data_IF_170384374792
#
_entry.id   IF_170384374792
#
_cell.length_a   1.000
_cell.length_b   1.000
_cell.length_c   1.000
_cell.angle_alpha   90.00
_cell.angle_beta   90.00
_cell.angle_gamma   90.00
#
_symmetry.space_group_name_H-M   'P 1'
#
loop_
_entity.id
_entity.type
_entity.pdbx_description
1 polymer ?
#
# COMPACT_ATOMS: atom_id res chain seq x y z
N UNK A 1 51.34 -7.17 -13.74
CA UNK A 1 50.74 -7.01 -15.24
C UNK A 1 49.44 -6.27 -15.53
N UNK A 2 49.20 -4.85 -14.87
CA UNK A 2 47.97 -4.66 -14.00
C UNK A 2 46.86 -3.90 -15.54
N UNK A 3 45.77 -4.71 -15.64
CA UNK A 3 44.97 -3.71 -16.61
C UNK A 3 44.55 -2.97 -15.85
N UNK A 4 44.63 -1.59 -16.03
CA UNK A 4 44.33 -0.65 -16.17
C UNK A 4 42.70 -0.56 -16.82
N UNK A 5 41.82 -0.44 -16.17
CA UNK A 5 40.44 -0.29 -17.27
C UNK A 5 39.83 0.94 -16.99
N UNK A 6 39.92 1.78 -18.80
CA UNK A 6 40.01 2.74 -18.99
C UNK A 6 38.82 3.93 -17.92
N UNK A 7 38.66 5.09 -17.32
CA UNK A 7 37.91 5.70 -17.13
C UNK A 7 36.79 6.47 -17.79
N UNK A 8 38.01 6.66 -19.08
CA UNK A 8 36.68 7.51 -20.35
C UNK A 8 35.60 6.80 -21.29
N UNK A 9 35.65 5.37 -20.80
CA UNK A 9 34.84 4.76 -21.45
C UNK A 9 33.29 4.64 -20.56
N UNK A 10 33.48 5.01 -19.37
CA UNK A 10 32.33 4.77 -18.69
C UNK A 10 31.48 6.62 -18.53
N UNK A 11 32.16 7.46 -18.72
CA UNK A 11 31.40 9.14 -18.61
C UNK A 11 31.10 9.34 -20.25
N UNK A 12 31.24 7.97 -21.42
CA UNK A 12 29.90 8.52 -22.56
C UNK A 12 29.05 7.63 -22.43
N UNK A 13 28.64 7.05 -21.69
CA UNK A 13 27.43 6.09 -21.46
C UNK A 13 26.06 6.73 -20.93
N UNK A 14 26.97 8.20 -20.11
CA UNK A 14 26.03 9.45 -19.57
C UNK A 14 25.61 10.30 -20.21
N UNK A 15 26.17 10.55 -21.41
CA UNK A 15 25.79 11.95 -22.20
C UNK A 15 24.46 11.43 -23.08
N UNK A 16 24.08 9.99 -22.82
CA UNK A 16 22.64 10.28 -24.11
C UNK A 16 20.92 9.86 -23.38
N UNK A 17 21.19 10.00 -22.03
CA UNK A 17 19.97 10.46 -21.28
C UNK A 17 19.49 11.33 -21.35
N UNK A 18 18.74 11.74 -22.76
CA UNK A 18 17.87 13.08 -23.17
C UNK A 18 16.54 12.66 -22.18
N UNK A 19 16.62 13.68 -20.86
CA UNK A 19 15.86 13.49 -20.28
C UNK A 19 14.46 14.26 -21.59
N UNK A 20 13.74 13.28 -21.80
CA UNK A 20 12.53 13.28 -22.80
C UNK A 20 11.66 13.76 -21.35
N UNK A 21 11.46 14.90 -20.94
CA UNK A 21 10.44 15.95 -20.12
C UNK A 21 9.26 14.91 -20.77
N UNK A 22 8.58 13.77 -19.29
CA UNK A 22 7.41 13.25 -19.53
C UNK A 22 6.85 14.46 -18.85
N UNK A 23 5.75 15.18 -20.24
CA UNK A 23 4.92 15.77 -20.13
C UNK A 23 3.79 15.72 -19.16
N UNK A 24 4.11 16.08 -18.00
CA UNK A 24 3.16 16.20 -17.25
C UNK A 24 1.73 17.02 -17.79
N UNK A 25 0.44 15.91 -18.32
CA UNK A 25 -0.26 16.90 -19.05
C UNK A 25 -0.60 17.96 -18.01
N UNK A 26 -0.46 19.25 -18.34
CA UNK A 26 -1.45 20.82 -17.73
C UNK A 26 -2.54 20.24 -16.81
N UNK A 27 -2.88 20.40 -16.24
CA UNK A 27 -4.23 20.79 -15.89
C UNK A 27 -5.13 21.02 -16.65
N UNK A 28 -5.93 20.54 -17.04
CA UNK A 28 -7.05 20.52 -17.62
C UNK A 28 -7.77 19.03 -17.81
N UNK A 29 -7.63 18.53 -16.62
CA UNK A 29 -8.36 17.11 -16.91
C UNK A 29 -9.91 17.47 -16.62
N UNK A 30 -10.36 17.07 -17.37
CA UNK A 30 -11.84 16.92 -17.34
C UNK A 30 -12.10 16.30 -15.40
N UNK A 31 -12.89 17.07 -14.59
CA UNK A 31 -13.04 16.70 -13.28
C UNK A 31 -14.02 15.29 -13.13
N UNK A 32 -14.37 14.69 -14.16
CA UNK A 32 -15.26 13.66 -14.19
C UNK A 32 -14.21 11.96 -14.23
N UNK A 33 -13.09 12.02 -14.15
CA UNK A 33 -12.32 10.97 -13.96
C UNK A 33 -11.63 10.52 -13.60
N UNK A 34 -11.64 11.00 -12.48
CA UNK A 34 -11.05 10.46 -10.90
C UNK A 34 -9.72 9.46 -11.04
N UNK A 35 -10.77 8.39 -11.60
CA UNK A 35 -9.69 7.17 -11.72
C UNK A 35 -9.08 7.48 -12.73
N UNK A 36 -8.92 7.89 -13.51
CA UNK A 36 -7.81 8.23 -14.16
C UNK A 36 -6.53 9.19 -13.89
N UNK A 37 -7.17 10.46 -13.28
CA UNK A 37 -6.34 11.50 -12.49
C UNK A 37 -5.26 10.41 -11.51
N UNK A 38 -6.00 9.67 -10.61
CA UNK A 38 -5.43 8.66 -9.90
C UNK A 38 -4.38 8.10 -10.62
N UNK A 39 -4.61 7.32 -11.96
CA UNK A 39 -3.80 6.31 -12.53
C UNK A 39 -2.81 7.10 -12.83
N UNK A 40 -2.29 8.21 -13.27
CA UNK A 40 -1.51 9.01 -13.76
C UNK A 40 -0.55 9.52 -12.13
N UNK A 41 -1.31 10.18 -11.60
CA UNK A 41 -0.82 10.28 -10.41
C UNK A 41 0.05 8.95 -9.67
N UNK A 42 -0.53 7.97 -9.60
CA UNK A 42 0.26 6.84 -8.86
C UNK A 42 1.19 6.09 -9.54
N UNK A 43 0.71 5.96 -10.63
CA UNK A 43 2.10 5.35 -11.55
C UNK A 43 3.17 6.80 -11.98
N UNK A 44 2.66 7.70 -11.41
CA UNK A 44 4.08 8.89 -11.52
C UNK A 44 4.89 8.28 -10.21
N UNK A 45 3.91 8.35 -8.96
CA UNK A 45 4.70 8.41 -8.14
C UNK A 45 5.39 6.98 -7.64
N UNK A 46 4.75 5.83 -8.26
CA UNK A 46 5.43 4.31 -8.35
C UNK A 46 6.68 4.50 -9.08
N UNK A 47 6.71 5.07 -10.24
CA UNK A 47 8.02 5.46 -11.03
C UNK A 47 8.96 6.53 -10.01
N UNK A 48 9.08 7.39 -9.58
CA UNK A 48 10.09 8.07 -8.67
C UNK A 48 10.32 7.31 -7.36
N UNK A 49 9.71 6.62 -6.99
CA UNK A 49 9.86 5.20 -5.65
C UNK A 49 10.65 4.87 -6.28
N UNK A 50 10.39 3.70 -7.32
CA UNK A 50 11.18 2.49 -8.05
C UNK A 50 12.51 3.19 -8.01
N UNK A 51 12.36 4.45 -8.68
CA UNK A 51 14.32 4.83 -9.09
C UNK A 51 14.37 5.40 -7.65
N UNK A 52 14.37 5.83 -6.91
CA UNK A 52 14.25 6.22 -5.21
C UNK A 52 15.35 4.60 -5.03
N UNK A 53 14.62 3.58 -4.74
CA UNK A 53 14.64 2.52 -4.32
C UNK A 53 15.70 1.89 -5.32
N UNK A 54 15.93 1.83 -6.70
CA UNK A 54 16.96 1.34 -7.25
C UNK A 54 18.26 2.18 -6.62
N UNK A 55 18.26 2.95 -6.53
CA UNK A 55 19.42 4.35 -6.36
C UNK A 55 20.00 3.44 -4.62
N UNK A 56 18.97 4.01 -4.23
CA UNK A 56 19.41 2.81 -2.96
C UNK A 56 17.86 2.24 -1.52
N UNK A 57 18.70 1.10 -2.15
CA UNK A 57 17.55 0.40 -0.98
C UNK A 57 17.31 0.68 0.63
N UNK A 58 17.63 1.77 0.96
CA UNK A 58 17.26 2.54 2.39
C UNK A 58 15.97 1.98 3.06
N UNK A 59 15.70 2.08 4.41
CA UNK A 59 14.92 1.54 5.43
C UNK A 59 13.63 2.76 4.75
N UNK A 60 13.55 3.53 4.43
CA UNK A 60 12.81 4.99 3.94
C UNK A 60 12.31 4.49 2.38
N UNK A 61 13.33 4.10 1.46
CA UNK A 61 12.82 4.33 0.00
C UNK A 61 12.71 2.87 0.24
N UNK A 62 12.45 1.81 0.79
CA UNK A 62 11.88 0.46 0.90
C UNK A 62 10.35 0.84 1.28
N UNK A 63 10.19 1.72 2.32
CA UNK A 63 8.98 1.82 2.96
C UNK A 63 8.03 2.44 1.85
N UNK A 64 8.90 3.33 1.32
CA UNK A 64 7.77 4.25 -0.01
C UNK A 64 7.46 3.45 -1.20
N UNK A 65 7.84 2.98 -1.83
CA UNK A 65 8.11 2.23 -3.01
C UNK A 65 6.89 1.09 -2.30
N UNK A 66 6.96 0.45 -1.42
CA UNK A 66 5.18 -0.38 -1.14
C UNK A 66 4.92 0.37 -0.60
N UNK A 67 4.31 1.67 -0.12
CA UNK A 67 3.39 2.10 -0.10
C UNK A 67 2.51 2.64 -2.03
N UNK A 68 3.84 3.06 -2.40
CA UNK A 68 3.26 3.66 -3.57
C UNK A 68 3.00 2.40 -4.08
N UNK A 69 3.49 1.16 -4.28
CA UNK A 69 2.80 0.13 -5.02
C UNK A 69 1.68 -0.75 -4.86
N UNK A 70 1.18 -0.64 -3.13
CA UNK A 70 -0.33 -0.83 -2.76
C UNK A 70 -1.15 -0.03 -3.34
N UNK A 71 -0.77 1.27 -3.08
CA UNK A 71 -1.82 2.26 -3.53
C UNK A 71 -2.13 2.09 -5.26
N UNK A 72 -1.41 2.23 -5.98
CA UNK A 72 -1.22 1.75 -7.77
C UNK A 72 -2.19 0.56 -7.89
N UNK A 73 -1.49 -0.59 -6.86
CA UNK A 73 -2.44 -2.12 -7.07
C UNK A 73 -4.02 -1.75 -6.60
N UNK A 74 -4.36 -1.51 -5.49
CA UNK A 74 -5.96 -1.01 -5.50
C UNK A 74 -6.56 -0.17 -6.54
N UNK A 75 -6.08 1.07 -6.94
CA UNK A 75 -6.08 1.92 -7.94
C UNK A 75 -7.11 0.55 -9.36
N UNK A 76 -5.91 -0.19 -9.64
CA UNK A 76 -5.80 -1.40 -10.23
C UNK A 76 -6.81 -2.10 -10.47
N UNK A 77 -7.55 -2.59 -8.75
CA UNK A 77 -8.41 -3.58 -8.46
C UNK A 77 -9.64 -2.61 -8.69
N UNK A 78 -9.60 -1.58 -8.19
CA UNK A 78 -10.75 -0.73 -8.79
C UNK A 78 -11.29 -0.60 -10.28
N UNK A 79 -10.37 -0.74 -11.21
CA UNK A 79 -10.42 -0.10 -12.27
C UNK A 79 -10.83 -1.37 -12.77
N UNK A 80 -10.49 -2.99 -12.61
CA UNK A 80 -10.56 -4.11 -13.01
C UNK A 80 -12.20 -4.48 -12.72
N UNK A 81 -13.23 -3.78 -11.18
CA UNK A 81 -14.28 -4.07 -10.89
C UNK A 81 -15.20 -3.45 -11.90
N UNK A 82 -14.86 -2.10 -12.00
CA UNK A 82 -15.69 -1.30 -12.90
C UNK A 82 -15.34 -0.98 -14.32
N UNK A 83 -14.22 -1.64 -14.91
CA UNK A 83 -13.96 -1.58 -15.91
C UNK A 83 -13.03 -2.64 -16.82
N UNK A 84 -13.12 -3.96 -16.73
CA UNK A 84 -11.93 -4.73 -16.75
C UNK A 84 -11.09 -4.46 -17.92
N UNK A 85 -9.85 -4.26 -17.84
CA UNK A 85 -8.58 -4.06 -19.03
C UNK A 85 -8.04 -5.02 -18.89
N UNK A 86 -7.30 -5.82 -20.15
CA UNK A 86 -6.69 -6.60 -20.24
C UNK A 86 -5.00 -6.51 -19.59
N UNK A 87 -4.82 -4.94 -20.19
CA UNK A 87 -3.71 -4.76 -19.56
C UNK A 87 -2.95 -4.17 -18.25
N UNK A 88 -4.15 -3.66 -17.44
CA UNK A 88 -3.70 -3.47 -16.11
C UNK A 88 -3.83 -5.02 -15.60
N UNK A 89 -4.55 -5.83 -15.95
CA UNK A 89 -4.73 -7.43 -14.90
C UNK A 89 -2.96 -7.87 -15.15
N UNK A 90 -2.21 -7.47 -16.08
CA UNK A 90 -0.94 -7.90 -16.82
C UNK A 90 0.33 -7.28 -15.67
N UNK A 91 0.25 -6.01 -15.45
CA UNK A 91 0.19 -5.11 -14.52
C UNK A 91 0.33 -5.30 -13.15
N UNK A 92 -0.74 -5.87 -13.03
CA UNK A 92 -1.16 -6.66 -11.42
C UNK A 92 -0.11 -7.35 -10.90
N UNK A 93 0.12 -8.66 -11.98
CA UNK A 93 0.83 -10.00 -11.93
C UNK A 93 2.28 -9.21 -11.40
N UNK A 94 2.79 -8.41 -12.29
CA UNK A 94 4.25 -8.14 -11.94
C UNK A 94 4.48 -7.39 -11.05
N UNK A 95 3.14 -6.24 -10.35
CA UNK A 95 3.59 -5.39 -9.44
C UNK A 95 3.66 -6.13 -8.19
N UNK A 96 2.45 -7.51 -7.66
CA UNK A 96 2.78 -8.45 -7.13
C UNK A 96 3.41 -8.68 -6.52
N UNK A 97 4.41 -9.40 -7.69
CA UNK A 97 5.52 -10.13 -7.59
C UNK A 97 6.69 -9.30 -6.83
N UNK A 98 6.47 -8.21 -7.52
CA UNK A 98 7.77 -7.43 -6.52
C UNK A 98 7.37 -6.48 -5.41
N UNK A 99 6.48 -6.27 -5.10
CA UNK A 99 5.93 -6.13 -3.58
C UNK A 99 6.19 -7.35 -2.98
N UNK A 100 6.03 -8.27 -2.82
CA UNK A 100 6.58 -9.35 -2.18
C UNK A 100 7.89 -9.52 -1.88
N UNK A 101 8.77 -9.37 -2.67
CA UNK A 101 10.01 -9.11 -2.45
C UNK A 101 10.41 -7.59 -1.44
N UNK A 102 10.05 -6.79 -1.63
CA UNK A 102 9.62 -5.40 -0.88
C UNK A 102 9.07 -5.42 0.44
N UNK A 103 8.17 -6.50 0.49
CA UNK A 103 7.64 -6.84 1.96
C UNK A 103 8.89 -7.59 2.79
N UNK A 104 9.30 -8.64 2.29
CA UNK A 104 10.63 -9.41 2.64
C UNK A 104 11.58 -8.40 3.47
N UNK A 105 12.12 -7.39 2.24
CA UNK A 105 12.86 -7.00 2.84
C UNK A 105 12.67 -6.29 4.13
N UNK A 106 11.75 -5.22 4.05
CA UNK A 106 11.17 -3.96 5.09
C UNK A 106 10.75 -5.29 6.16
N UNK A 107 10.53 -6.40 6.18
CA UNK A 107 10.36 -7.01 7.42
C UNK A 107 11.53 -6.94 8.05
N UNK A 108 12.69 -7.54 7.41
CA UNK A 108 14.01 -7.59 8.13
C UNK A 108 15.04 -6.09 8.27
N UNK A 109 14.19 -5.33 7.82
CA UNK A 109 14.04 -4.05 8.19
C UNK A 109 14.02 -3.32 9.48
N UNK A 110 12.56 -3.37 9.94
CA UNK A 110 11.87 -3.53 10.91
C UNK A 110 12.36 -4.33 12.02
N UNK A 111 12.79 -5.43 12.18
CA UNK A 111 12.86 -5.91 12.69
C UNK A 111 14.71 -6.11 13.56
N UNK A 112 15.26 -5.69 12.32
CA UNK A 112 17.12 -4.98 12.93
C UNK A 112 16.73 -4.20 13.98
N UNK A 113 15.81 -2.83 13.24
CA UNK A 113 15.18 -1.36 13.89
C UNK A 113 14.77 -2.00 15.67
N UNK A 114 14.11 -2.81 15.73
CA UNK A 114 13.86 -3.29 16.88
C UNK A 114 14.59 -4.28 17.85
N UNK A 115 15.60 -4.86 17.12
CA UNK A 115 16.71 -5.78 18.29
C UNK A 115 17.94 -4.52 18.08
N UNK A 116 18.51 -3.84 17.25
CA UNK A 116 19.20 -2.54 17.93
C UNK A 116 18.85 -2.35 18.88
N UNK A 117 17.41 -1.84 19.40
CA UNK A 117 17.30 -0.95 20.45
C UNK A 117 17.26 -1.79 21.74
N UNK A 118 17.22 -3.14 21.33
CA UNK A 118 17.78 -3.80 22.88
C UNK A 118 18.97 -4.54 22.94
N UNK A 119 19.83 -4.39 22.71
CA UNK A 119 21.52 -4.37 22.81
C UNK A 119 22.05 -4.43 23.83
N UNK A 120 21.33 -3.58 24.22
CA UNK A 120 21.76 -3.14 26.06
C UNK A 120 20.88 -3.49 27.06
N UNK A 121 19.78 -4.68 26.88
CA UNK A 121 18.57 -4.92 27.62
C UNK A 121 18.38 -6.64 27.35
N UNK A 122 18.97 -6.83 26.35
CA UNK A 122 18.88 -8.36 26.00
C UNK A 122 20.34 -9.29 25.70
N UNK A 123 20.80 -10.20 26.11
CA UNK A 123 21.97 -10.61 26.31
C UNK A 123 21.88 -11.40 25.31
N UNK A 124 23.08 -11.96 24.26
CA UNK A 124 23.31 -12.46 23.55
C UNK A 124 22.59 -12.03 22.22
N UNK A 125 21.99 -10.96 21.96
CA UNK A 125 21.28 -10.04 20.57
C UNK A 125 21.60 -9.85 19.42
N UNK A 126 23.40 -9.77 19.78
CA UNK A 126 24.69 -9.65 18.48
C UNK A 126 24.37 -10.44 17.33
N UNK A 127 24.99 -11.84 18.22
CA UNK A 127 24.19 -12.98 16.98
C UNK A 127 23.27 -13.11 16.19
N UNK A 128 22.27 -12.93 16.42
CA UNK A 128 21.10 -12.68 16.08
C UNK A 128 20.80 -11.32 15.15
N UNK A 129 21.38 -10.41 15.52
CA UNK A 129 21.25 -9.24 15.14
C UNK A 129 22.15 -9.13 13.45
N UNK A 130 23.43 -9.58 13.99
CA UNK A 130 24.20 -10.28 12.82
C UNK A 130 23.36 -11.06 11.92
N UNK A 131 22.73 -12.24 12.25
CA UNK A 131 22.17 -12.72 11.24
C UNK A 131 20.83 -12.17 10.72
N UNK A 132 20.35 -10.89 10.84
CA UNK A 132 19.47 -10.15 10.64
C UNK A 132 20.05 -9.73 9.12
N UNK A 133 21.12 -8.82 9.37
CA UNK A 133 21.70 -8.30 8.90
C UNK A 133 22.22 -8.76 7.56
N UNK A 134 22.72 -9.98 7.95
CA UNK A 134 23.06 -10.86 6.86
C UNK A 134 21.70 -11.58 5.69
N UNK A 135 20.46 -11.73 6.16
CA UNK A 135 19.26 -11.49 5.12
C UNK A 135 18.97 -10.60 5.29
N UNK A 136 19.22 -9.16 5.42
CA UNK A 136 19.31 -7.94 4.88
C UNK A 136 19.88 -7.64 3.44
N UNK A 137 21.01 -7.49 3.82
CA UNK A 137 21.72 -7.73 2.27
C UNK A 137 21.65 -9.06 0.90
N UNK A 138 21.05 -10.35 1.36
CA UNK A 138 20.70 -11.11 0.72
C UNK A 138 19.11 -10.89 -0.04
N UNK A 139 18.37 -9.92 0.96
CA UNK A 139 16.96 -9.41 0.23
C UNK A 139 16.94 -7.85 -0.55
N UNK A 140 18.29 -7.29 -0.35
CA UNK A 140 18.62 -6.28 -0.80
C UNK A 140 18.80 -6.72 -2.32
N UNK A 141 20.12 -7.39 -2.06
CA UNK A 141 20.52 -8.18 -4.12
C UNK A 141 19.17 -8.53 -4.96
N UNK A 142 17.99 -9.81 -3.67
CA UNK A 142 17.05 -10.04 -4.79
C UNK A 142 15.98 -8.72 -5.40
N UNK A 143 15.68 -7.87 -4.09
CA UNK A 143 15.44 -6.58 -4.80
C UNK A 143 15.93 -5.77 -5.90
N UNK A 144 16.93 -5.39 -5.69
CA UNK A 144 18.09 -5.29 -6.86
C UNK A 144 17.85 -5.64 -8.09
N UNK A 145 17.86 -7.38 -8.39
CA UNK A 145 18.16 -7.58 -9.17
C UNK A 145 16.10 -7.93 -9.97
N UNK A 146 15.34 -7.87 -9.42
CA UNK A 146 13.89 -7.63 -9.65
C UNK A 146 13.60 -6.07 -10.41
N UNK A 147 14.23 -4.80 -9.61
CA UNK A 147 13.93 -3.76 -10.04
C UNK A 147 14.41 -3.56 -11.57
N UNK A 148 15.85 -4.45 -11.73
CA UNK A 148 16.41 -4.14 -12.57
C UNK A 148 15.83 -4.89 -14.05
N UNK A 149 14.92 -5.45 -13.93
CA UNK A 149 14.63 -6.29 -14.83
C UNK A 149 13.15 -6.06 -14.81
N UNK A 150 12.57 -5.10 -14.11
CA UNK A 150 10.98 -3.73 -14.72
C UNK A 150 11.41 -3.63 -15.79
N UNK A 151 10.52 -3.45 -16.42
CA UNK A 151 10.36 -3.09 -17.61
C UNK A 151 9.36 -1.31 -17.18
N UNK A 152 10.05 -0.50 -17.01
CA UNK A 152 9.37 0.80 -17.14
C UNK A 152 8.33 1.33 -18.23
N UNK A 153 9.60 1.82 -18.90
CA UNK A 153 8.49 1.87 -20.36
C UNK A 153 8.23 1.02 -21.32
N UNK A 154 7.75 -0.12 -21.30
CA UNK A 154 6.91 -1.01 -21.82
C UNK A 154 5.63 -0.92 -20.76
N UNK A 155 5.98 -0.66 -19.60
CA UNK A 155 4.60 -0.67 -18.54
C UNK A 155 3.84 0.36 -18.39
N UNK A 156 4.41 1.60 -18.84
CA UNK A 156 4.04 3.03 -19.24
C UNK A 156 3.31 3.01 -20.46
N UNK A 157 3.47 2.24 -21.93
CA UNK A 157 2.74 2.18 -22.63
C UNK A 157 1.76 1.79 -22.52
N UNK A 158 2.01 0.12 -21.70
CA UNK A 158 0.36 -0.51 -21.34
C UNK A 158 -0.42 0.70 -20.46
N UNK A 159 -0.13 1.16 -19.59
CA UNK A 159 -0.53 2.01 -18.46
C UNK A 159 -1.38 3.54 -19.74
N UNK A 160 -0.41 4.02 -20.48
CA UNK A 160 -1.34 4.82 -21.53
C UNK A 160 -2.64 4.32 -22.33
N UNK A 161 -2.06 3.33 -22.83
CA UNK A 161 -3.20 2.65 -23.48
C UNK A 161 -4.38 2.07 -22.97
N UNK A 162 -4.46 1.83 -21.72
CA UNK A 162 -5.46 1.36 -20.66
C UNK A 162 -6.41 2.81 -20.67
N UNK A 163 -5.40 3.78 -20.47
CA UNK A 163 -6.01 5.38 -19.90
C UNK A 163 -6.81 6.27 -20.63
N UNK A 164 -6.42 5.53 -22.31
CA UNK A 164 -6.72 6.21 -23.54
C UNK A 164 -8.05 5.39 -23.64
N UNK A 165 -8.05 3.77 -23.58
CA UNK A 165 -9.47 3.13 -23.26
C UNK A 165 -10.55 3.64 -22.30
N UNK A 166 -10.29 4.55 -20.74
CA UNK A 166 -10.90 4.54 -20.31
C UNK A 166 -11.30 6.11 -20.59
N UNK A 167 -10.87 7.01 -21.13
CA UNK A 167 -11.63 7.98 -21.89
C UNK A 167 -12.05 8.21 -23.10
N UNK A 168 -11.97 6.96 -24.03
CA UNK A 168 -12.66 6.54 -24.90
C UNK A 168 -13.98 5.76 -24.45
N UNK A 169 -14.20 5.44 -23.36
CA UNK A 169 -15.42 4.59 -22.97
C UNK A 169 -16.36 6.46 -22.60
N UNK A 170 -17.57 6.19 -22.99
CA UNK A 170 -18.69 6.93 -22.52
C UNK A 170 -19.13 5.88 -21.25
N UNK A 171 -18.23 5.90 -19.96
CA UNK A 171 -18.39 5.53 -18.94
C UNK A 171 -19.90 6.57 -18.46
N UNK A 172 -20.63 5.49 -18.15
CA UNK A 172 -22.39 6.22 -16.89
C UNK A 172 -21.28 6.09 -15.75
N UNK A 173 -20.84 7.21 -15.69
CA UNK A 173 -20.34 8.04 -14.04
C UNK A 173 -20.85 7.14 -12.63
N UNK A 174 -22.15 7.49 -12.54
CA UNK A 174 -23.40 6.61 -11.88
C UNK A 174 -23.24 4.97 -12.07
N UNK A 175 -23.44 4.19 -13.24
CA UNK A 175 -22.56 3.24 -12.59
C UNK A 175 -21.64 2.44 -12.28
N UNK A 176 -20.69 3.34 -12.36
CA UNK A 176 -19.16 3.52 -12.32
C UNK A 176 -19.09 2.98 -11.03
N UNK A 177 -19.48 4.69 -10.49
CA UNK A 177 -19.34 4.55 -9.28
C UNK A 177 -20.05 3.98 -8.25
N UNK A 178 -21.38 3.15 -8.53
CA UNK A 178 -22.85 2.13 -7.58
C UNK A 178 -21.44 0.72 -8.11
N UNK A 179 -20.54 0.64 -8.90
CA UNK A 179 -20.11 -0.87 -9.11
C UNK A 179 -18.60 -0.68 -7.64
N UNK A 180 -18.20 0.89 -7.57
CA UNK A 180 -17.04 0.77 -6.79
C UNK A 180 -17.65 1.06 -5.44
N UNK A 181 -18.76 1.46 -5.34
CA UNK A 181 -19.14 1.54 -3.79
C UNK A 181 -19.30 0.31 -2.90
N UNK A 182 -20.00 -0.47 -4.32
CA UNK A 182 -20.32 -1.93 -3.58
C UNK A 182 -19.00 -3.03 -3.47
N UNK A 183 -17.90 -2.51 -3.87
CA UNK A 183 -16.58 -2.99 -4.06
C UNK A 183 -16.34 -2.69 -2.74
N UNK A 184 -16.16 -1.98 -2.03
CA UNK A 184 -16.23 -1.12 -0.97
C UNK A 184 -16.79 -1.62 0.02
N UNK A 185 -18.22 -1.26 -0.07
CA UNK A 185 -18.79 -1.72 0.89
C UNK A 185 -18.66 -3.44 1.26
N UNK A 186 -18.71 -3.91 0.87
CA UNK A 186 -18.30 -5.49 0.79
C UNK A 186 -17.09 -5.90 1.91
N UNK A 187 -15.94 -4.72 1.38
CA UNK A 187 -14.90 -4.55 2.30
C UNK A 187 -14.51 -4.44 3.13
N UNK A 188 -15.81 -3.31 3.65
CA UNK A 188 -16.07 -2.67 4.72
C UNK A 188 -16.75 -3.91 5.61
N UNK A 189 -17.71 -4.50 5.28
CA UNK A 189 -18.42 -5.66 5.92
C UNK A 189 -17.48 -6.98 6.04
N UNK A 190 -16.56 -7.45 5.27
CA UNK A 190 -15.56 -8.11 5.79
C UNK A 190 -14.99 -7.73 6.88
N UNK A 191 -14.38 -6.60 7.04
CA UNK A 191 -13.63 -5.82 7.97
C UNK A 191 -14.66 -5.93 9.19
N UNK A 192 -16.29 -6.16 9.18
CA UNK A 192 -16.50 -6.03 10.47
C UNK A 192 -17.46 -7.28 10.69
N UNK A 193 -17.42 -8.18 9.63
CA UNK A 193 -17.13 -9.67 10.14
C UNK A 193 -16.16 -10.48 10.56
N UNK A 194 -14.73 -10.11 10.55
CA UNK A 194 -13.35 -10.45 10.75
C UNK A 194 -13.55 -10.29 12.18
N UNK A 195 -13.53 -8.67 12.37
CA UNK A 195 -13.50 -8.07 13.70
C UNK A 195 -14.40 -8.91 15.05
N UNK A 196 -15.93 -9.35 14.25
CA UNK A 196 -16.91 -9.92 15.34
C UNK A 196 -16.26 -11.87 15.87
N UNK A 197 -14.67 -11.96 15.00
CA UNK A 197 -14.37 -13.62 14.98
C UNK A 197 -13.10 -13.28 15.62
N UNK A 198 -12.57 -11.92 16.17
CA UNK A 198 -11.44 -11.60 16.88
C UNK A 198 -11.53 -12.80 17.68
N UNK A 199 -9.79 -13.21 18.09
CA UNK A 199 -9.96 -14.65 18.65
C UNK A 199 -8.35 -14.39 19.83
N UNK A 200 -8.14 -14.27 20.64
CA UNK A 200 -6.83 -13.66 21.37
C UNK A 200 -5.77 -14.72 21.41
N UNK A 201 -6.57 -16.58 21.78
CA UNK A 201 -5.87 -17.35 21.47
C UNK A 201 -5.84 -17.87 19.68
N UNK A 202 -5.86 -17.51 19.00
CA UNK A 202 -5.89 -17.62 17.38
C UNK A 202 -5.39 -16.42 16.61
N UNK A 203 -3.63 -16.55 17.17
CA UNK A 203 -3.42 -15.31 15.74
C UNK A 203 -3.93 -14.98 14.54
N UNK A 204 -3.98 -15.83 13.85
CA UNK A 204 -4.84 -15.88 12.71
C UNK A 204 -6.28 -14.95 11.99
N UNK A 205 -6.64 -14.64 13.42
CA UNK A 205 -7.64 -13.84 13.45
C UNK A 205 -7.54 -12.37 13.15
N UNK A 206 -5.89 -11.99 13.75
CA UNK A 206 -5.96 -10.73 14.20
C UNK A 206 -5.02 -10.53 12.74
N UNK A 207 -4.72 -11.47 11.80
CA UNK A 207 -3.85 -11.22 10.44
C UNK A 207 -4.85 -11.17 9.43
N UNK A 208 -5.96 -11.75 9.80
CA UNK A 208 -7.54 -11.46 9.15
C UNK A 208 -8.08 -10.42 8.83
N UNK A 209 -8.18 -9.83 10.01
CA UNK A 209 -8.76 -8.46 10.43
C UNK A 209 -7.75 -7.45 9.47
N UNK A 210 -6.55 -7.59 9.96
CA UNK A 210 -5.08 -7.06 9.20
C UNK A 210 -5.30 -6.48 7.62
N UNK A 211 -5.85 -7.92 7.14
CA UNK A 211 -5.43 -8.01 6.22
C UNK A 211 -6.67 -7.21 5.44
N UNK A 212 -8.20 -7.33 5.81
CA UNK A 212 -9.81 -6.82 5.55
C UNK A 212 -9.07 -5.37 5.60
N UNK A 213 -8.78 -4.73 7.33
CA UNK A 213 -8.85 -3.22 7.29
C UNK A 213 -7.45 -2.62 6.06
N UNK A 214 -6.89 -2.75 5.65
CA UNK A 214 -5.55 -2.87 4.97
C UNK A 214 -5.86 -2.34 3.27
N UNK A 215 -7.15 -3.40 2.97
CA UNK A 215 -7.57 -3.77 1.78
C UNK A 215 -8.58 -2.47 2.19
N UNK A 216 -9.57 -2.26 2.79
CA UNK A 216 -10.66 -1.21 2.83
C UNK A 216 -9.79 0.31 2.82
N UNK A 217 -8.85 0.12 3.42
CA UNK A 217 -8.36 1.59 3.79
C UNK A 217 -7.43 2.02 2.64
N UNK A 218 -6.96 1.59 1.96
CA UNK A 218 -6.75 1.71 0.16
C UNK A 218 -7.65 1.85 -0.47
N UNK A 219 -8.26 1.60 -0.66
CA UNK A 219 -9.92 1.70 -1.48
C UNK A 219 -10.68 3.01 -1.11
N UNK A 220 -10.41 3.35 0.42
CA UNK A 220 -11.31 4.75 0.72
C UNK A 220 -10.37 5.87 0.49
N UNK A 221 -8.86 5.64 0.31
CA UNK A 221 -8.09 6.51 0.40
C UNK A 221 -7.62 7.20 -1.24
N UNK A 222 -8.46 5.78 -1.68
CA UNK A 222 -8.41 6.44 -3.81
C UNK A 222 -9.40 7.11 -3.99
N UNK A 223 -11.01 6.53 -3.19
CA UNK A 223 -11.88 7.06 -3.57
C UNK A 223 -12.48 8.11 -2.79
N UNK A 224 -11.81 8.69 -1.71
CA UNK A 224 -11.88 9.83 -0.35
C UNK A 224 -12.64 11.29 -1.00
N UNK A 225 -12.13 11.31 -2.40
CA UNK A 225 -11.95 12.50 -2.92
C UNK A 225 -13.12 12.66 -3.71
N UNK A 226 -14.01 11.41 -3.71
CA UNK A 226 -15.54 11.71 -4.21
C UNK A 226 -16.12 12.44 -3.06
N UNK A 227 -15.79 12.43 -2.06
CA UNK A 227 -16.63 13.44 -1.00
C UNK A 227 -16.33 14.59 -0.97
N UNK A 228 -17.40 15.72 0.06
CA UNK A 228 -16.54 16.46 -0.21
C UNK A 228 -15.75 17.21 1.00
N UNK A 229 -16.89 16.25 2.16
CA UNK A 229 -16.81 16.67 3.30
C UNK A 229 -16.39 15.02 4.36
N UNK A 230 -15.78 14.41 3.32
CA UNK A 230 -15.03 12.89 4.11
C UNK A 230 -13.75 13.52 5.55
N UNK A 231 -14.38 12.89 6.29
CA UNK A 231 -13.29 13.24 7.58
C UNK A 231 -12.13 12.26 7.75
N UNK A 232 -11.29 13.77 7.68
CA UNK A 232 -9.63 12.96 7.81
C UNK A 232 -9.61 12.54 9.30
N UNK A 233 -10.48 12.54 9.91
CA UNK A 233 -10.08 11.68 11.75
C UNK A 233 -10.55 10.42 10.49
N UNK A 234 -11.18 10.05 9.89
CA UNK A 234 -11.03 8.41 9.53
C UNK A 234 -9.96 7.62 9.08
N UNK A 235 -9.61 8.55 8.16
CA UNK A 235 -8.32 7.91 8.12
C UNK A 235 -6.91 8.03 9.00
N UNK A 236 -7.07 8.36 9.97
CA UNK A 236 -5.83 8.45 11.18
C UNK A 236 -6.89 7.28 11.83
N UNK A 237 -7.94 7.23 12.22
CA UNK A 237 -8.50 5.94 12.93
C UNK A 237 -7.78 4.77 12.52
N UNK A 238 -8.36 4.86 11.06
CA UNK A 238 -7.92 3.63 10.26
C UNK A 238 -6.51 3.17 10.06
N UNK A 239 -5.53 4.36 10.02
CA UNK A 239 -4.28 4.14 9.68
C UNK A 239 -3.61 3.53 11.49
N UNK A 240 -4.58 4.46 12.51
CA UNK A 240 -3.42 3.99 13.98
C UNK A 240 -3.98 2.38 14.20
N UNK A 241 -5.35 1.68 13.69
CA UNK A 241 -5.70 0.98 14.05
C UNK A 241 -5.30 -0.63 13.29
N UNK A 242 -4.38 -0.24 11.65
CA UNK A 242 -4.06 -0.77 11.22
C UNK A 242 -2.36 -1.14 11.50
N UNK A 243 -1.66 -0.02 12.21
CA UNK A 243 -0.47 0.28 12.90
C UNK A 243 -0.03 -0.64 14.18
N UNK A 244 -1.47 -0.77 14.58
CA UNK A 244 -1.80 -2.17 16.08
C UNK A 244 -1.36 -3.48 15.56
N UNK A 245 -2.41 -3.78 14.25
CA UNK A 245 -2.90 -5.03 13.99
C UNK A 245 -1.20 -5.08 13.33
N UNK A 246 -0.36 -4.16 12.57
CA UNK A 246 0.85 -4.35 12.08
C UNK A 246 2.04 -4.74 13.11
N UNK A 247 1.87 -4.35 14.21
CA UNK A 247 2.82 -5.19 15.54
C UNK A 247 2.59 -6.24 15.99
N UNK A 248 1.53 -6.80 15.86
CA UNK A 248 1.35 -8.38 15.95
C UNK A 248 1.59 -9.16 14.98
N UNK A 249 1.20 -8.67 13.57
CA UNK A 249 2.03 -9.08 12.49
C UNK A 249 3.42 -9.60 12.51
N UNK A 250 4.01 -8.51 12.90
CA UNK A 250 5.71 -8.00 12.94
C UNK A 250 6.13 -9.10 13.94
N UNK A 251 5.73 -9.45 15.81
CA UNK A 251 5.91 -10.30 15.98
C UNK A 251 5.70 -12.22 16.10
N UNK A 252 4.81 -11.99 15.18
CA UNK A 252 4.48 -13.66 14.03
C UNK A 252 5.61 -14.02 13.51
N UNK A 253 5.85 -12.80 12.32
CA UNK A 253 6.96 -12.97 11.71
C UNK A 253 8.33 -12.92 11.69
N UNK A 254 8.87 -12.30 13.21
CA UNK A 254 9.69 -12.36 13.90
C UNK A 254 10.43 -13.35 14.65
N UNK A 255 9.15 -13.74 15.02
CA UNK A 255 9.38 -15.56 15.90
C UNK A 255 9.81 -16.67 15.49
N UNK A 256 8.74 -16.57 13.87
CA UNK A 256 8.94 -17.85 13.00
C UNK A 256 10.79 -17.09 12.03
N UNK A 257 11.29 -16.19 12.17
CA UNK A 257 12.68 -16.18 11.47
C UNK A 257 13.60 -16.57 12.55
N UNK A 258 12.99 -15.97 13.92
CA UNK A 258 13.73 -16.68 15.60
C UNK A 258 14.05 -18.26 15.71
N UNK A 259 12.90 -19.04 15.54
CA UNK A 259 13.11 -20.30 15.28
C UNK A 259 13.93 -21.12 14.00
N UNK A 260 13.83 -20.37 13.03
CA UNK A 260 14.87 -20.68 12.27
C UNK A 260 16.08 -20.63 12.33
N UNK A 261 16.87 -19.19 12.95
CA UNK A 261 17.83 -19.00 14.16
C UNK A 261 18.64 -19.91 14.48
N UNK A 262 17.18 -20.05 15.54
CA UNK A 262 17.61 -21.28 16.81
C UNK A 262 17.65 -22.23 16.46
N UNK A 263 17.66 -23.11 15.46
CA UNK A 263 17.70 -24.15 14.92
C UNK A 263 19.06 -24.94 14.30
N UNK A 264 19.74 -23.38 13.56
CA UNK A 264 21.13 -23.33 13.02
C UNK A 264 21.96 -23.54 14.42
N UNK A 265 21.60 -22.55 15.16
CA UNK A 265 22.98 -22.36 16.86
C UNK A 265 22.20 -22.85 17.59
N UNK A 266 22.42 -24.07 17.72
CA UNK A 266 21.88 -24.95 19.09
C UNK A 266 22.55 -24.45 20.13
N UNK A 267 23.83 -23.95 20.11
CA UNK A 267 24.72 -23.93 21.65
C UNK A 267 24.47 -22.00 22.49
N UNK A 268 23.52 -21.42 20.98
CA UNK A 268 22.81 -19.80 21.63
C UNK A 268 21.35 -20.34 21.55
N UNK A 269 21.19 -20.72 22.29
CA UNK A 269 19.39 -20.46 22.43
C UNK A 269 18.93 -18.61 22.72
N UNK A 270 18.16 -18.26 21.92
CA UNK A 270 17.31 -17.17 22.26
C UNK A 270 16.48 -16.92 23.02
N UNK A 271 16.42 -17.64 24.28
CA UNK A 271 15.68 -17.25 25.07
C UNK A 271 14.88 -16.28 25.63
N UNK A 272 16.10 -15.34 25.75
CA UNK A 272 15.68 -13.88 26.16
C UNK A 272 14.89 -13.14 25.11
N UNK A 273 15.19 -13.58 24.04
CA UNK A 273 14.65 -12.48 22.76
C UNK A 273 13.23 -12.99 22.41
N UNK A 274 13.07 -14.61 22.73
CA UNK A 274 11.90 -15.27 22.66
C UNK A 274 10.86 -14.50 23.72
N UNK A 275 11.53 -14.41 25.46
CA UNK A 275 10.11 -13.90 26.03
C UNK A 275 10.23 -12.32 25.91
N UNK A 276 10.79 -11.38 25.51
CA UNK A 276 10.82 -10.47 24.80
C UNK A 276 9.42 -10.64 24.08
N UNK A 277 9.47 -11.08 23.09
CA UNK A 277 8.26 -11.18 21.95
C UNK A 277 7.12 -11.72 22.35
N UNK A 278 7.70 -13.16 23.07
CA UNK A 278 6.22 -13.07 23.64
C UNK A 278 5.26 -12.26 24.35
N UNK A 279 6.22 -11.42 25.05
CA UNK A 279 5.53 -10.69 26.41
C UNK A 279 4.94 -9.24 25.19
N UNK A 280 5.79 -9.02 24.11
CA UNK A 280 5.17 -7.88 23.55
C UNK A 280 3.88 -8.28 22.42
N UNK A 281 3.72 -10.06 22.20
CA UNK A 281 2.43 -10.13 21.53
C UNK A 281 1.69 -10.38 22.68
N UNK A 282 1.80 -10.08 23.43
CA UNK A 282 0.48 -10.64 24.63
C UNK A 282 0.05 -9.34 24.76
N UNK A 283 1.03 -8.26 24.66
CA UNK A 283 0.24 -6.75 24.82
C UNK A 283 0.05 -6.14 24.11
N UNK A 284 0.40 -6.82 22.98
CA UNK A 284 -0.20 -5.85 21.29
C UNK A 284 -1.52 -6.71 21.01
N UNK A 285 -1.93 -7.48 21.12
CA UNK A 285 -2.92 -8.66 21.92
C UNK A 285 -4.05 -7.94 22.47
N UNK A 286 -3.71 -7.46 24.00
CA UNK A 286 -4.42 -6.82 24.93
C UNK A 286 -4.65 -5.63 24.38
N UNK A 287 -3.63 -4.93 23.54
CA UNK A 287 -4.39 -3.47 23.47
C UNK A 287 -5.62 -3.72 22.36
N UNK A 288 -5.28 -4.41 21.45
CA UNK A 288 -6.35 -4.36 20.64
C UNK A 288 -7.92 -5.21 21.37
N UNK A 289 -7.74 -5.99 21.57
CA UNK A 289 -9.10 -6.36 22.29
C UNK A 289 -9.47 -5.65 23.64
N UNK A 290 -9.04 -4.56 24.28
CA UNK A 290 -9.62 -3.66 24.91
C UNK A 290 -9.84 -2.13 24.37
N UNK A 291 -9.33 -2.29 23.03
CA UNK A 291 -10.43 -1.32 21.83
C UNK A 291 -11.63 -1.42 21.46
N UNK A 292 -12.66 -0.81 22.19
CA UNK A 292 -14.16 -0.68 21.62
C UNK A 292 -13.55 0.01 20.42
N UNK A 293 -13.66 -0.37 19.32
CA UNK A 293 -13.30 -0.41 17.79
C UNK A 293 -14.08 0.65 17.48
N UNK A 294 -14.05 1.97 16.79
CA UNK A 294 -14.79 3.02 16.23
C UNK A 294 -15.13 2.66 14.71
N UNK A 295 -14.65 1.82 14.65
CA UNK A 295 -14.52 1.24 13.14
C UNK A 295 -15.98 1.38 12.35
N UNK A 296 -17.29 1.00 13.27
CA UNK A 296 -18.50 1.53 13.17
C UNK A 296 -18.77 2.64 12.49
N UNK A 297 -18.35 3.44 12.39
CA UNK A 297 -18.39 5.21 11.81
C UNK A 297 -17.87 5.30 11.25
N UNK A 298 -16.19 4.38 10.04
CA UNK A 298 -15.63 4.64 9.32
C UNK A 298 -16.11 4.74 7.56
N UNK A 299 -17.79 4.18 7.56
CA UNK A 299 -18.54 3.66 6.50
C UNK A 299 -19.69 3.64 6.98
N UNK A 300 -20.87 3.17 5.45
CA UNK A 300 -22.27 2.95 6.18
C UNK A 300 -21.87 1.74 6.42
N UNK A 301 -23.10 1.44 7.06
CA UNK A 301 -23.26 0.04 7.91
C UNK A 301 -23.68 -0.72 7.00
N UNK A 302 -24.46 -0.31 5.89
CA UNK A 302 -25.01 -1.17 4.86
C UNK A 302 -25.08 -0.80 3.50
N UNK A 303 -25.42 -1.42 2.31
CA UNK A 303 -25.83 -0.77 1.29
C UNK A 303 -26.90 0.40 0.71
N UNK A 304 -28.12 -0.04 1.70
CA UNK A 304 -29.46 0.78 1.54
C UNK A 304 -29.13 1.95 2.53
N UNK A 305 -27.99 2.20 3.43
CA UNK A 305 -27.85 3.28 4.01
C UNK A 305 -27.49 4.45 3.32
N UNK A 306 -27.73 5.97 2.95
CA UNK A 306 -26.84 6.61 2.62
C UNK A 306 -25.40 6.93 3.24
N UNK A 307 -24.57 7.75 2.40
CA UNK A 307 -23.29 8.23 2.63
C UNK A 307 -23.28 9.09 4.41
N UNK A 308 -22.90 9.15 5.10
CA UNK A 308 -23.09 10.16 6.04
C UNK A 308 -21.91 11.71 5.58
N UNK A 309 -21.58 11.71 4.20
CA UNK A 309 -20.80 12.66 3.55
C UNK A 309 -21.53 12.80 2.47
N UNK A 310 -21.34 13.98 1.82
CA UNK A 310 -22.11 14.78 0.72
C UNK A 310 -20.83 14.41 -0.31
N UNK A 311 -21.69 13.72 -1.41
CA UNK A 311 -20.97 13.01 -2.65
C UNK A 311 -20.53 14.68 -3.77
N UNK A 312 -19.57 14.51 -4.15
CA UNK A 312 -19.58 15.84 -5.08
C UNK A 312 -20.77 15.67 -6.56
N UNK A 313 -20.43 15.07 -6.69
CA UNK A 313 -22.12 14.75 -7.89
C UNK A 313 -23.49 15.59 -7.74
N UNK A 314 -23.52 15.16 -6.42
CA UNK A 314 -24.94 15.69 -5.71
C UNK A 314 -25.00 17.31 -5.87
N UNK A 315 -23.77 17.83 -5.74
CA UNK A 315 -23.64 19.57 -5.80
C UNK A 315 -23.88 20.15 -6.63
N UNK A 316 -23.65 19.47 -7.77
CA UNK A 316 -23.76 19.61 -9.21
C UNK A 316 -24.62 19.78 -9.56
N UNK A 317 -25.57 18.99 -9.47
CA UNK A 317 -27.63 18.68 -9.88
C UNK A 317 -28.14 19.74 -8.82
N UNK A 318 -27.95 19.80 -7.87
CA UNK A 318 -28.21 21.46 -6.54
C UNK A 318 -28.37 22.39 -7.10
N UNK A 319 -26.96 22.77 -7.93
CA UNK A 319 -27.02 24.14 -8.40
C UNK A 319 -27.45 24.70 -9.56
N UNK A 320 -27.96 23.43 -10.71
CA UNK A 320 -28.52 23.92 -11.95
C UNK A 320 -30.25 23.94 -11.82
N UNK A 321 -30.74 23.04 -10.56
CA UNK A 321 -32.15 23.29 -10.26
C UNK A 321 -32.45 24.97 -9.55
N UNK A 322 -31.51 25.46 -8.82
CA UNK A 322 -31.54 26.73 -8.60
C UNK A 322 -31.97 28.25 -9.42
N UNK A 323 -31.15 28.08 -10.35
CA UNK A 323 -30.78 28.71 -11.46
C UNK A 323 -32.07 28.92 -12.56
N UNK A 324 -33.31 28.31 -12.26
CA UNK A 324 -34.32 27.78 -12.96
C UNK A 324 -35.80 28.59 -12.77
N UNK A 325 -35.63 29.08 -11.21
CA UNK A 325 -36.99 29.78 -10.59
C UNK A 325 -36.91 31.13 -10.37
N UNK A 326 -36.38 31.82 -11.30
CA UNK A 326 -36.34 33.78 -11.33
C UNK A 326 -36.56 33.91 -12.34
N UNK A 327 -37.82 34.21 -13.26
CA UNK A 327 -38.34 34.83 -14.32
C UNK A 327 -39.74 34.10 -14.83
N UNK A 328 -40.67 35.10 -13.95
CA UNK A 328 -41.99 35.82 -14.34
C UNK A 328 -42.81 36.60 -13.68
N UNK A 329 -42.48 37.40 -13.37
CA UNK A 329 -44.09 37.93 -12.30
C UNK A 329 -43.80 39.50 -13.40
N UNK A 330 -44.64 39.85 -14.55
CA UNK A 330 -45.57 40.74 -14.77
C UNK A 330 -46.67 41.02 -14.36
#
# INVERSE_FOLDING_TARGET
>A
MTMAVDVNTALEIEGQVKAEKIAIPTQQADENNLLVTNLDTYWANFIRQLTACRENASVESVHDIRVATRRLLTLFELLQVSTPIKQIRGMQKELKSLREHFDGLRDIQVMIAEMAGLVNQISGIEPFLAYLHRRELKNKAVVAFDISKYKIQKNTRKLNNAREKLLKQKLDTGKLERKIFRYIDDSYQLVNKRMRKLDPEKPLTFHAVRIACRKFRYQVEVIKSLFLDYPAKNMVILKAFQDKLGEIQNHEVMEAILKKYARKNLENKPNEIKEYLDKKLDEAIHTIMAEDAQLGLLWRSSRKEEFPWILKLDSSTAVNSKSGAEGTIV
#
